data_IF_249041295933
#
_entry.id   IF_249041295933
#
_cell.length_a   1.000
_cell.length_b   1.000
_cell.length_c   1.000
_cell.angle_alpha   90.00
_cell.angle_beta   90.00
_cell.angle_gamma   90.00
#
_symmetry.space_group_name_H-M   'P 1'
#
loop_
_entity.id
_entity.type
_entity.pdbx_description
1 polymer ?
#
# COMPACT_ATOMS: atom_id res chain seq x y z
N UNK A 1 13.22 -8.32 4.34
CA UNK A 1 14.58 -8.78 2.82
C UNK A 1 15.56 -7.58 1.69
N UNK A 2 16.42 -7.78 2.13
CA UNK A 2 16.88 -6.49 1.39
C UNK A 2 16.98 -6.29 0.27
N UNK A 3 17.38 -5.24 -0.60
CA UNK A 3 17.00 -4.42 -1.89
C UNK A 3 17.40 -5.42 -2.97
N UNK A 4 16.41 -5.94 -3.88
CA UNK A 4 16.02 -7.21 -4.66
C UNK A 4 15.19 -6.38 -6.57
N UNK A 5 15.64 -6.75 -7.46
CA UNK A 5 14.56 -6.95 -8.72
C UNK A 5 12.85 -7.19 -8.30
N UNK A 6 12.31 -6.38 -8.86
CA UNK A 6 11.00 -7.63 -8.43
C UNK A 6 10.74 -7.96 -9.61
N UNK A 7 9.79 -9.41 -8.60
CA UNK A 7 9.07 -10.75 -9.27
C UNK A 7 8.34 -9.86 -10.47
N UNK A 8 8.16 -11.03 -11.28
CA UNK A 8 6.93 -10.71 -12.24
C UNK A 8 5.54 -10.52 -11.75
N UNK A 9 5.27 -11.08 -10.73
CA UNK A 9 4.10 -11.27 -10.02
C UNK A 9 3.93 -9.56 -9.29
N UNK A 10 4.62 -8.76 -8.58
CA UNK A 10 4.89 -7.86 -8.32
C UNK A 10 4.53 -6.75 -9.30
N UNK A 11 5.98 -6.76 -10.54
CA UNK A 11 5.36 -5.78 -11.45
C UNK A 11 3.97 -6.17 -11.62
N UNK A 12 3.87 -7.22 -12.34
CA UNK A 12 2.33 -7.11 -13.11
C UNK A 12 1.13 -6.69 -12.03
N UNK A 13 1.38 -6.79 -10.51
CA UNK A 13 0.62 -6.26 -9.83
C UNK A 13 0.43 -4.86 -9.50
N UNK A 14 1.73 -4.33 -9.41
CA UNK A 14 1.98 -2.61 -9.65
C UNK A 14 1.26 -1.99 -11.29
N UNK A 15 1.56 -2.76 -12.28
CA UNK A 15 1.18 -2.31 -13.53
C UNK A 15 -0.30 -2.65 -13.59
N UNK A 16 -0.86 -3.61 -13.37
CA UNK A 16 -2.13 -4.15 -14.04
C UNK A 16 -3.11 -3.53 -13.00
N UNK A 17 -3.22 -3.59 -11.26
CA UNK A 17 -4.08 -3.79 -10.24
C UNK A 17 -4.21 -2.09 -9.97
N UNK A 18 -2.39 -1.62 -10.06
CA UNK A 18 -2.47 -0.25 -9.22
C UNK A 18 -2.18 0.90 -10.84
N UNK A 19 -2.17 0.33 -11.76
CA UNK A 19 -2.08 1.26 -12.73
C UNK A 19 -1.15 1.98 -13.06
N UNK A 20 0.23 1.57 -12.50
CA UNK A 20 1.93 2.01 -12.45
C UNK A 20 2.06 2.23 -13.97
N UNK A 21 2.59 3.12 -14.53
CA UNK A 21 3.45 3.36 -15.47
C UNK A 21 4.60 3.39 -15.56
N UNK A 22 5.28 3.47 -14.40
CA UNK A 22 6.47 3.18 -14.08
C UNK A 22 7.21 2.49 -14.90
N UNK A 23 8.61 2.94 -15.54
CA UNK A 23 9.62 2.61 -16.29
C UNK A 23 10.36 1.22 -15.64
N UNK A 24 10.39 0.28 -16.41
CA UNK A 24 10.74 -1.06 -15.62
C UNK A 24 11.97 -0.94 -15.21
N UNK A 25 13.31 0.34 -15.39
CA UNK A 25 14.66 0.13 -14.49
C UNK A 25 14.36 0.42 -12.76
N UNK A 26 12.91 0.84 -12.65
CA UNK A 26 12.62 1.29 -11.18
C UNK A 26 12.32 -0.07 -10.75
N UNK A 27 11.84 -1.18 -10.87
CA UNK A 27 11.51 -2.46 -10.25
C UNK A 27 12.71 -3.20 -9.97
N UNK A 28 14.25 -2.60 -10.72
CA UNK A 28 15.52 -2.99 -10.71
C UNK A 28 15.35 -3.21 -9.30
N UNK A 29 15.35 -2.78 -8.26
CA UNK A 29 15.84 -2.28 -7.02
C UNK A 29 14.18 -1.73 -6.41
N UNK A 30 14.00 -3.16 -6.09
CA UNK A 30 12.68 -3.21 -4.74
C UNK A 30 13.23 -3.63 -3.49
N UNK A 31 12.82 -2.49 -2.48
CA UNK A 31 12.97 -2.58 -0.67
C UNK A 31 11.78 -2.98 -0.53
N UNK A 32 11.39 -4.73 -0.12
CA UNK A 32 10.51 -5.12 0.31
C UNK A 32 10.27 -5.82 1.72
N UNK A 33 11.13 -4.67 3.19
CA UNK A 33 11.22 -4.75 4.73
C UNK A 33 10.56 -4.22 4.96
N UNK A 34 9.90 -4.48 6.13
CA UNK A 34 8.99 -3.49 7.14
C UNK A 34 9.94 -2.21 7.34
N UNK A 35 9.88 -0.73 7.56
CA UNK A 35 10.17 0.34 8.43
C UNK A 35 9.82 0.16 9.61
N UNK A 36 10.37 0.76 10.57
CA UNK A 36 10.00 0.60 12.20
C UNK A 36 8.85 2.12 12.08
N UNK A 37 8.38 2.51 10.87
CA UNK A 37 6.75 3.49 10.88
C UNK A 37 6.14 2.68 10.56
N UNK A 38 6.46 1.92 9.28
CA UNK A 38 5.35 0.65 8.80
C UNK A 38 4.57 -0.38 9.98
N UNK A 39 5.69 -0.61 10.79
CA UNK A 39 5.24 -1.70 11.49
C UNK A 39 4.83 -1.28 13.09
N UNK A 40 5.02 0.39 13.22
CA UNK A 40 4.08 1.01 14.26
C UNK A 40 2.80 1.18 14.22
N UNK A 41 2.90 1.94 12.72
CA UNK A 41 1.04 1.80 11.68
C UNK A 41 0.30 0.49 11.86
N UNK A 42 1.26 -0.68 11.76
CA UNK A 42 0.56 -1.89 11.52
C UNK A 42 -0.05 -2.46 10.20
N UNK A 43 1.16 -1.32 9.49
CA UNK A 43 1.10 -1.83 8.00
C UNK A 43 1.72 -3.07 8.08
N UNK A 44 0.91 -4.24 7.33
CA UNK A 44 1.25 -5.53 7.09
C UNK A 44 2.18 -5.44 5.88
N UNK A 45 2.70 -4.92 5.24
CA UNK A 45 3.65 -5.05 4.10
C UNK A 45 3.86 -3.73 3.74
N UNK A 46 5.00 -3.35 3.75
CA UNK A 46 5.98 -2.14 2.74
C UNK A 46 6.68 -2.18 1.73
N UNK A 47 6.40 -2.00 0.61
CA UNK A 47 6.96 -2.37 -0.33
C UNK A 47 7.40 -0.63 -1.14
N UNK A 48 9.00 -0.12 -1.40
CA UNK A 48 9.69 0.88 -1.90
C UNK A 48 10.34 0.43 -3.01
N UNK A 49 9.79 1.16 -3.80
CA UNK A 49 10.49 1.01 -5.81
C UNK A 49 10.91 1.70 -6.51
N UNK A 50 12.54 1.60 -6.83
CA UNK A 50 13.41 2.29 -7.22
C UNK A 50 13.70 3.73 -6.89
N UNK A 51 13.17 3.87 -5.72
CA UNK A 51 12.99 5.16 -4.74
C UNK A 51 12.08 6.11 -5.51
N UNK A 52 11.18 5.41 -5.84
CA UNK A 52 9.83 6.22 -6.47
C UNK A 52 8.65 6.22 -5.90
N UNK A 53 8.24 5.04 -5.60
CA UNK A 53 6.50 4.50 -5.56
C UNK A 53 6.72 3.81 -4.03
N UNK A 54 6.09 3.96 -2.93
CA UNK A 54 5.55 3.21 -1.82
C UNK A 54 4.85 3.04 -2.06
N UNK A 55 4.43 1.84 -1.67
CA UNK A 55 3.44 0.88 -1.22
C UNK A 55 2.73 0.72 -0.11
N UNK A 56 2.01 0.79 0.44
CA UNK A 56 1.87 0.43 1.54
C UNK A 56 0.52 -0.64 1.73
N UNK A 57 0.19 -2.05 2.00
CA UNK A 57 -0.53 -2.91 2.41
C UNK A 57 -1.16 -2.91 3.70
N UNK A 58 -2.61 -3.26 4.05
CA UNK A 58 -2.95 -3.32 5.16
C UNK A 58 -4.35 -4.29 4.70
N UNK A 59 -4.16 -5.73 5.46
CA UNK A 59 -5.84 -6.27 5.39
C UNK A 59 -6.79 -5.81 6.67
N UNK A 60 -8.17 -5.19 5.80
CA UNK A 60 -9.03 -4.66 6.89
C UNK A 60 -10.29 -5.86 6.85
N UNK A 61 -10.65 -5.89 8.15
CA UNK A 61 -11.96 -6.81 8.40
C UNK A 61 -13.05 -6.26 7.87
N UNK A 62 -13.11 -4.79 8.73
CA UNK A 62 -14.55 -4.10 8.75
C UNK A 62 -14.24 -2.29 7.88
N UNK A 63 -14.95 -1.82 7.51
CA UNK A 63 -14.79 -0.47 6.91
C UNK A 63 -14.45 0.43 8.43
N UNK A 64 -15.38 0.25 9.08
CA UNK A 64 -15.04 1.11 10.92
C UNK A 64 -13.48 1.02 11.06
N UNK A 65 -12.68 -0.03 10.38
CA UNK A 65 -11.22 0.11 11.10
C UNK A 65 -10.73 0.92 10.03
N UNK A 66 -11.10 0.32 8.95
CA UNK A 66 -10.58 0.79 7.76
C UNK A 66 -10.19 2.49 8.13
N UNK A 67 -11.47 2.96 8.13
CA UNK A 67 -12.01 4.82 8.41
C UNK A 67 -11.06 5.19 9.85
N UNK A 68 -11.25 4.25 11.23
CA UNK A 68 -10.40 4.92 11.99
C UNK A 68 -8.82 4.75 11.53
N UNK A 69 -7.98 4.26 10.65
CA UNK A 69 -6.87 4.07 10.84
C UNK A 69 -5.80 4.43 9.33
N UNK A 70 -7.05 5.01 8.07
CA UNK A 70 -6.49 5.83 7.06
C UNK A 70 -5.83 6.93 7.34
N UNK A 71 -6.10 7.99 8.25
CA UNK A 71 -5.44 9.12 8.82
C UNK A 71 -4.32 8.77 9.05
N UNK A 72 -3.89 7.75 9.81
CA UNK A 72 -2.45 7.09 10.53
C UNK A 72 -1.71 7.01 9.40
N UNK A 73 -2.27 5.77 8.46
CA UNK A 73 -1.78 5.31 7.35
C UNK A 73 -1.07 6.35 6.35
N UNK A 74 -1.96 6.96 6.16
CA UNK A 74 -1.98 7.88 5.24
C UNK A 74 -0.58 8.67 5.78
N UNK A 75 -0.60 9.32 6.94
CA UNK A 75 0.71 10.82 7.44
C UNK A 75 2.14 9.51 7.64
N UNK A 76 1.69 8.30 7.84
CA UNK A 76 3.02 7.70 8.33
C UNK A 76 3.62 7.40 6.86
N UNK A 77 2.58 7.01 6.10
CA UNK A 77 3.21 7.09 4.43
C UNK A 77 3.71 8.08 3.75
N UNK A 78 2.93 9.22 4.11
CA UNK A 78 3.59 10.48 3.50
C UNK A 78 4.78 10.92 4.00
N UNK A 79 4.97 10.86 5.27
CA UNK A 79 5.87 11.24 5.91
C UNK A 79 7.40 10.19 5.19
N UNK A 80 6.93 9.10 5.02
CA UNK A 80 8.05 7.44 4.80
C UNK A 80 8.47 8.28 3.39
N UNK A 81 7.51 8.34 2.39
CA UNK A 81 7.57 8.51 1.15
C UNK A 81 8.50 9.36 0.85
N UNK A 82 7.87 10.96 1.79
CA UNK A 82 8.78 12.27 1.58
C UNK A 82 10.52 12.24 2.17
N UNK A 83 10.80 11.21 3.14
CA UNK A 83 11.54 11.72 3.76
C UNK A 83 12.66 10.30 2.66
N UNK A 84 12.30 9.10 2.23
CA UNK A 84 12.58 8.41 1.30
C UNK A 84 12.54 9.25 -0.25
N UNK A 85 12.41 10.65 -0.52
CA UNK A 85 12.31 11.10 -1.87
C UNK A 85 11.54 10.17 -2.92
N UNK A 86 10.67 9.50 -2.39
CA UNK A 86 9.85 9.11 -3.33
C UNK A 86 8.77 9.79 -3.56
N UNK A 87 8.52 9.71 -5.01
CA UNK A 87 7.31 10.74 -5.67
C UNK A 87 5.82 9.92 -5.47
N UNK A 88 5.35 9.02 -5.19
CA UNK A 88 4.31 8.67 -5.04
C UNK A 88 3.84 7.78 -3.93
N UNK A 89 2.95 7.70 -3.01
CA UNK A 89 2.29 6.46 -2.29
C UNK A 89 1.03 5.67 -2.82
N UNK A 90 1.29 4.67 -2.90
CA UNK A 90 -0.32 3.78 -2.72
C UNK A 90 -0.57 3.15 -1.74
N UNK A 91 -1.99 3.53 -1.08
CA UNK A 91 -2.28 2.76 0.15
C UNK A 91 -3.54 1.69 -0.51
N UNK A 92 -3.27 0.24 -0.49
CA UNK A 92 -3.81 -0.43 -0.42
C UNK A 92 -4.21 -1.40 0.29
N UNK A 93 -5.92 -1.23 0.64
CA UNK A 93 -6.89 -1.90 1.70
C UNK A 93 -6.87 -3.22 1.18
N UNK A 94 -6.65 -4.45 2.00
CA UNK A 94 -7.23 -5.48 1.19
C UNK A 94 -8.65 -5.72 2.45
N UNK A 95 -9.49 -6.36 1.54
CA UNK A 95 -11.26 -5.75 2.11
C UNK A 95 -12.27 -7.35 1.48
N UNK A 96 -12.39 -8.52 2.17
CA UNK A 96 -13.75 -9.25 1.52
C UNK A 96 -14.70 -8.65 1.45
N UNK A 97 -15.74 -8.47 0.45
CA UNK A 97 -16.79 -8.53 0.17
C UNK A 97 -17.16 -6.67 0.60
N UNK A 98 -17.46 -6.49 -0.46
CA UNK A 98 -17.43 -4.42 -0.66
C UNK A 98 -18.84 -4.50 -1.08
N UNK A 99 -19.44 -3.51 -0.09
CA UNK A 99 -20.67 -3.12 -0.25
C UNK A 99 -20.23 -1.36 -0.69
N UNK A 100 -21.54 -1.20 -1.68
CA UNK A 100 -20.92 0.32 -1.96
C UNK A 100 -21.06 1.41 -1.40
N UNK A 101 -21.76 1.23 0.14
CA UNK A 101 -22.03 1.85 0.73
C UNK A 101 -20.52 2.37 1.64
N UNK A 102 -20.02 1.08 1.97
CA UNK A 102 -19.07 1.22 2.93
C UNK A 102 -17.41 1.53 1.83
N UNK A 103 -17.48 1.64 0.16
CA UNK A 103 -16.68 1.73 -0.31
C UNK A 103 -16.30 3.37 -0.18
N UNK A 104 -17.71 3.62 -0.31
CA UNK A 104 -17.69 5.65 -0.35
C UNK A 104 -17.37 5.97 0.97
N UNK A 105 -18.04 5.45 2.22
CA UNK A 105 -17.54 5.79 3.47
C UNK A 105 -15.88 6.05 3.37
N UNK A 106 -15.23 4.70 2.93
CA UNK A 106 -13.79 4.98 3.00
C UNK A 106 -13.51 5.84 2.34
N UNK A 107 -13.69 6.02 0.38
CA UNK A 107 -12.79 7.09 0.05
C UNK A 107 -13.69 8.87 0.77
N UNK A 108 -15.06 8.57 0.94
CA UNK A 108 -14.77 9.84 1.72
C UNK A 108 -13.90 10.29 3.44
N UNK A 109 -13.77 9.38 3.84
CA UNK A 109 -12.65 9.19 4.82
C UNK A 109 -10.99 9.41 4.62
N UNK A 110 -10.71 9.04 3.28
CA UNK A 110 -9.65 8.85 2.62
C UNK A 110 -9.53 10.45 1.83
N UNK A 111 -10.19 11.07 1.55
CA UNK A 111 -10.33 12.55 0.63
C UNK A 111 -10.05 13.57 2.18
N UNK A 112 -10.81 13.33 3.43
CA UNK A 112 -10.72 14.00 4.41
C UNK A 112 -9.16 14.07 4.75
N UNK A 113 -8.58 13.24 5.08
CA UNK A 113 -7.18 13.04 5.90
C UNK A 113 -6.18 12.77 4.58
N UNK A 114 -6.60 13.24 3.45
CA UNK A 114 -5.37 13.53 2.36
C UNK A 114 -5.31 15.38 3.18
N UNK A 115 -3.92 15.46 3.08
CA UNK A 115 -3.10 16.93 3.66
C UNK A 115 -2.83 17.47 2.17
N UNK A 116 -3.74 19.00 2.70
CA UNK A 116 -4.14 19.83 0.81
C UNK A 116 -3.91 19.16 -0.31
N UNK A 117 -4.85 17.92 -0.46
CA UNK A 117 -5.30 16.96 -1.50
C UNK A 117 -3.86 16.33 -2.05
N UNK A 118 -3.03 16.22 -1.28
CA UNK A 118 -1.99 15.55 -2.28
C UNK A 118 -2.20 14.57 -3.32
N UNK A 119 -2.04 14.97 -4.48
CA UNK A 119 -2.17 13.76 -5.74
C UNK A 119 -1.49 13.01 -5.39
N UNK A 120 0.05 12.70 -4.76
CA UNK A 120 0.92 12.28 -5.17
C UNK A 120 0.15 10.96 -3.94
N UNK A 121 -0.58 10.67 -3.19
CA UNK A 121 -1.01 9.16 -2.53
C UNK A 121 -2.41 9.05 -3.26
N UNK A 122 -2.66 7.74 -3.52
CA UNK A 122 -3.92 6.96 -3.93
C UNK A 122 -4.01 5.89 -3.14
N UNK A 123 -5.35 5.51 -2.96
CA UNK A 123 -6.17 4.36 -2.21
C UNK A 123 -6.46 3.66 -3.53
N UNK A 124 -6.60 2.14 -2.99
CA UNK A 124 -6.67 0.79 -4.34
C UNK A 124 -7.54 0.34 -2.69
N UNK A 125 -8.70 0.10 -3.08
CA UNK A 125 -9.66 -1.01 -2.52
C UNK A 125 -9.39 -2.24 -3.27
N UNK A 126 -8.99 -3.03 -2.60
CA UNK A 126 -9.06 -4.62 -3.30
C UNK A 126 -9.12 -5.49 -2.77
N UNK A 127 -9.69 -6.95 -3.33
CA UNK A 127 -10.20 -8.44 -2.81
C UNK A 127 -8.83 -8.85 -2.39
N UNK A 128 -8.69 -9.08 -1.13
CA UNK A 128 -7.58 -10.40 -0.89
C UNK A 128 -7.32 -11.38 -2.01
N UNK A 129 -8.10 -11.72 -2.89
CA UNK A 129 -7.64 -12.85 -3.75
C UNK A 129 -6.91 -12.04 -4.90
N UNK A 130 -7.28 -10.94 -5.53
CA UNK A 130 -6.41 -9.66 -6.30
C UNK A 130 -5.21 -9.46 -6.04
N UNK A 131 -4.63 -9.44 -4.64
CA UNK A 131 -3.15 -9.56 -4.12
C UNK A 131 -2.63 -10.88 -3.37
N UNK A 132 -3.32 -12.07 -4.06
CA UNK A 132 -3.12 -13.39 -3.81
C UNK A 132 -0.95 -13.71 -4.21
N UNK A 133 -0.71 -13.43 -5.12
CA UNK A 133 0.69 -13.31 -5.85
C UNK A 133 1.58 -12.99 -4.91
N UNK A 134 1.39 -11.64 -4.10
CA UNK A 134 1.90 -11.01 -3.09
C UNK A 134 1.92 -11.56 -1.67
N UNK A 135 0.85 -12.49 -1.16
CA UNK A 135 0.69 -12.85 0.12
C UNK A 135 1.63 -13.76 0.75
N UNK A 136 1.67 -14.61 -0.17
CA UNK A 136 3.27 -16.02 0.02
C UNK A 136 4.15 -15.63 0.43
N UNK A 137 4.90 -14.63 0.56
CA UNK A 137 5.84 -14.05 0.96
C UNK A 137 6.20 -14.15 2.52
N UNK A 138 5.00 -14.20 3.54
CA UNK A 138 5.18 -14.68 4.95
C UNK A 138 4.45 -16.00 5.05
N UNK A 139 4.75 -16.89 5.56
CA UNK A 139 4.24 -17.93 6.25
C UNK A 139 3.47 -17.65 7.54
N UNK A 140 2.47 -18.03 8.10
CA UNK A 140 2.22 -17.19 9.42
C UNK A 140 3.14 -17.66 10.20
N UNK A 141 3.47 -16.76 11.26
CA UNK A 141 4.09 -16.64 12.44
C UNK A 141 3.12 -17.82 13.59
N UNK A 142 2.37 -18.96 13.43
CA UNK A 142 2.28 -19.77 14.58
C UNK A 142 2.43 -19.59 15.20
N UNK A 143 2.06 -19.31 16.44
CA UNK A 143 2.31 -18.41 17.68
C UNK A 143 2.51 -20.27 18.80
#
# INVERSE_FOLDING_TARGET
MGIQPATPELERFVRDSLGCTCPAEVFERVDDSPSELSQAAGIERRIAIGGRLLIYMASVDSCSLAVAKLSDWIQVGISERDAGGMNRLRLVLLMDGRAADEMQRIEAAFERALPDGDERVHLHLLDPVSAFPLQEAHPPKIA
#
